data_IF_654298356279
#
_entry.id   IF_654298356279
#
_cell.length_a   1.000
_cell.length_b   1.000
_cell.length_c   1.000
_cell.angle_alpha   90.00
_cell.angle_beta   90.00
_cell.angle_gamma   90.00
#
_symmetry.space_group_name_H-M   'P 1'
#
loop_
_entity.id
_entity.type
_entity.pdbx_description
1 polymer ?
#
# COMPACT_ATOMS: atom_id res chain seq x y z
N UNK A 1 12.05 2.59 26.95
CA UNK A 1 10.71 2.44 27.13
C UNK A 1 9.68 2.92 25.28
N UNK A 2 9.55 3.97 25.14
CA UNK A 2 9.53 4.38 23.40
C UNK A 2 10.07 4.11 22.47
N UNK A 3 11.60 3.74 22.39
CA UNK A 3 12.19 2.95 21.05
C UNK A 3 11.31 1.39 21.18
N UNK A 4 11.09 0.52 22.34
CA UNK A 4 10.74 -0.41 22.69
C UNK A 4 9.42 -0.77 22.17
N UNK A 5 8.47 0.20 22.08
CA UNK A 5 6.85 0.37 21.29
C UNK A 5 6.79 0.94 20.32
N UNK A 6 7.75 1.63 19.65
CA UNK A 6 7.84 2.21 18.70
C UNK A 6 8.26 0.70 17.55
N UNK A 7 9.62 -0.28 18.31
CA UNK A 7 9.39 -1.28 17.65
C UNK A 7 8.39 -2.59 17.33
N UNK A 8 7.60 -2.37 18.26
CA UNK A 8 6.63 -3.04 18.26
C UNK A 8 5.77 -2.86 17.24
N UNK A 9 5.36 -1.73 17.47
CA UNK A 9 4.57 -1.28 16.49
C UNK A 9 4.90 -1.02 15.31
N UNK A 10 6.14 -0.93 14.50
CA UNK A 10 6.85 -1.10 13.16
C UNK A 10 6.94 -2.50 12.96
N UNK A 11 6.98 -3.72 14.16
CA UNK A 11 7.26 -5.00 13.80
C UNK A 11 5.45 -5.54 13.23
N UNK A 12 4.44 -4.46 14.05
CA UNK A 12 3.01 -4.87 13.70
C UNK A 12 2.68 -4.67 12.70
N UNK A 13 3.46 -3.80 11.99
CA UNK A 13 3.04 -2.65 10.85
C UNK A 13 3.42 -3.65 9.74
N UNK A 14 4.82 -4.56 9.59
CA UNK A 14 5.20 -5.49 8.89
C UNK A 14 4.93 -6.62 8.62
N UNK A 15 3.68 -7.11 9.18
CA UNK A 15 3.38 -8.19 9.68
C UNK A 15 1.65 -7.58 8.84
N UNK A 16 1.26 -6.96 8.90
CA UNK A 16 0.10 -6.46 8.75
C UNK A 16 0.11 -6.33 7.03
N UNK A 17 1.19 -6.05 6.59
CA UNK A 17 1.88 -5.47 5.22
C UNK A 17 1.90 -6.02 4.55
N UNK A 18 2.89 -7.15 5.05
CA UNK A 18 3.79 -8.30 4.82
C UNK A 18 5.13 -7.76 3.91
N UNK A 19 5.36 -6.26 4.12
CA UNK A 19 6.45 -5.80 4.00
C UNK A 19 7.43 -5.00 4.80
N UNK A 20 8.98 -5.83 4.92
CA UNK A 20 9.81 -5.08 5.55
C UNK A 20 9.44 -3.13 5.90
N UNK A 21 9.90 -2.50 6.42
CA UNK A 21 10.17 -1.13 6.93
C UNK A 21 11.14 -0.62 7.50
N UNK A 22 12.34 -0.96 7.01
CA UNK A 22 13.63 -0.92 7.73
C UNK A 22 13.94 0.92 7.78
N UNK A 23 13.04 1.41 6.75
CA UNK A 23 13.35 2.86 7.10
C UNK A 23 12.36 3.39 8.18
N UNK A 24 11.43 2.97 8.79
CA UNK A 24 11.02 3.26 9.81
C UNK A 24 11.70 3.19 11.10
N UNK A 25 12.42 1.89 10.89
CA UNK A 25 13.38 1.50 12.19
C UNK A 25 14.64 2.88 12.48
N UNK A 26 15.20 2.93 11.49
CA UNK A 26 16.33 4.15 11.30
C UNK A 26 15.07 5.63 11.70
N UNK A 27 13.89 5.85 11.48
CA UNK A 27 13.40 6.90 11.61
C UNK A 27 13.44 7.09 13.12
N UNK A 28 13.09 5.63 13.43
CA UNK A 28 12.84 5.91 15.21
C UNK A 28 14.18 6.04 15.79
N UNK A 29 15.36 5.59 15.52
CA UNK A 29 16.83 6.13 15.91
C UNK A 29 16.66 7.15 15.62
N UNK A 30 16.62 8.04 14.58
CA UNK A 30 17.31 9.46 14.17
C UNK A 30 16.42 10.56 14.89
N UNK A 31 15.04 10.25 14.41
CA UNK A 31 14.30 10.71 14.67
C UNK A 31 12.16 10.51 14.63
N UNK A 32 12.23 10.20 16.11
CA UNK A 32 11.09 9.57 16.48
C UNK A 32 9.88 9.91 16.11
N UNK A 33 10.13 11.69 16.50
CA UNK A 33 8.86 12.54 16.59
C UNK A 33 8.79 12.34 14.75
N UNK A 34 9.11 12.56 14.11
CA UNK A 34 8.79 12.21 12.56
C UNK A 34 8.62 10.71 12.24
N UNK A 35 9.07 9.77 12.55
CA UNK A 35 8.00 8.60 12.33
C UNK A 35 6.58 8.33 13.14
N UNK A 36 6.62 9.48 13.92
CA UNK A 36 4.97 9.45 14.88
C UNK A 36 4.38 10.51 13.57
N UNK A 37 4.96 11.67 12.88
CA UNK A 37 4.08 12.61 12.35
C UNK A 37 3.85 11.60 10.63
N UNK A 38 4.74 10.42 10.40
CA UNK A 38 4.44 10.04 9.04
C UNK A 38 3.18 8.68 9.45
N UNK A 39 3.58 8.05 10.20
CA UNK A 39 2.10 7.47 10.72
C UNK A 39 0.96 7.81 10.95
N UNK A 40 0.46 9.16 11.65
CA UNK A 40 -0.36 9.83 11.43
C UNK A 40 -1.02 10.26 10.37
N UNK A 41 -0.04 10.23 9.08
CA UNK A 41 -0.54 10.11 7.56
C UNK A 41 -1.89 9.30 6.97
N UNK A 42 -1.07 8.05 7.46
CA UNK A 42 -2.32 6.51 7.37
C UNK A 42 -3.31 6.51 8.42
N UNK A 43 -3.07 7.32 9.44
CA UNK A 43 -4.36 7.40 9.78
C UNK A 43 -5.65 8.44 9.57
N UNK A 44 -5.06 9.64 8.84
CA UNK A 44 -5.88 10.27 8.25
C UNK A 44 -6.12 10.13 6.96
N UNK A 45 -5.73 9.38 5.91
CA UNK A 45 -5.72 8.28 5.03
C UNK A 45 -7.13 7.57 4.94
N UNK A 46 -6.84 6.79 6.36
CA UNK A 46 -8.09 5.94 7.11
C UNK A 46 -8.74 4.74 6.19
N UNK A 47 -9.10 3.78 6.34
CA UNK A 47 -9.75 2.66 5.46
C UNK A 47 -10.88 2.75 4.15
N UNK A 48 -10.58 2.05 2.96
CA UNK A 48 -11.65 1.95 2.24
C UNK A 48 -13.01 1.77 2.97
N UNK A 49 -13.89 2.10 2.31
CA UNK A 49 -15.36 2.28 3.14
C UNK A 49 -16.45 1.68 2.21
N UNK A 50 -16.77 2.63 0.92
CA UNK A 50 -17.65 2.27 0.16
C UNK A 50 -17.24 2.20 -1.28
N UNK A 51 -15.94 2.33 -1.71
CA UNK A 51 -15.52 1.38 -2.81
C UNK A 51 -15.10 0.31 -2.93
N UNK A 52 -15.15 -0.05 -3.91
CA UNK A 52 -15.25 -1.45 -4.44
C UNK A 52 -13.49 -1.92 -4.31
N UNK A 53 -13.66 -2.95 -3.71
CA UNK A 53 -11.68 -3.38 -3.42
C UNK A 53 -11.34 -3.39 -4.69
N UNK A 54 -11.24 -4.04 -6.16
CA UNK A 54 -10.73 -3.84 -7.12
C UNK A 54 -10.20 -2.46 -7.62
N UNK A 55 -11.48 -1.37 -7.73
CA UNK A 55 -11.38 -0.11 -7.96
C UNK A 55 -10.00 0.28 -7.04
N UNK A 56 -10.25 0.63 -5.97
CA UNK A 56 -9.37 1.16 -4.99
C UNK A 56 -7.89 0.37 -4.74
N UNK A 57 -7.90 -0.60 -5.04
CA UNK A 57 -6.67 -1.67 -4.93
C UNK A 57 -5.59 -0.78 -6.58
N UNK A 58 -6.53 -1.04 -7.61
CA UNK A 58 -6.20 -0.78 -9.03
C UNK A 58 -5.37 0.51 -9.04
N UNK A 59 -6.36 1.46 -8.16
CA UNK A 59 -5.31 2.82 -8.53
C UNK A 59 -4.41 3.00 -7.29
N UNK A 60 -4.55 2.40 -6.08
CA UNK A 60 -3.37 2.55 -5.26
C UNK A 60 -2.26 1.99 -5.71
N UNK A 61 -2.44 1.01 -6.60
CA UNK A 61 -1.21 0.07 -7.27
C UNK A 61 -0.78 0.77 -8.66
N UNK A 62 -1.30 1.69 -9.45
CA UNK A 62 -1.07 2.72 -10.68
C UNK A 62 -0.31 3.95 -9.65
N UNK A 63 -0.55 4.26 -8.74
CA UNK A 63 0.11 4.93 -7.91
C UNK A 63 1.63 4.37 -7.50
N UNK A 64 1.58 3.41 -6.80
CA UNK A 64 2.95 3.27 -6.80
C UNK A 64 3.71 2.76 -7.08
N UNK A 65 2.78 2.42 -8.94
CA UNK A 65 3.65 2.10 -10.25
C UNK A 65 4.52 3.44 -10.56
N UNK A 66 3.39 4.77 -10.63
CA UNK A 66 3.95 5.64 -11.45
C UNK A 66 5.18 6.23 -10.10
N UNK A 67 4.87 6.25 -8.96
CA UNK A 67 6.09 6.51 -8.07
C UNK A 67 7.67 6.04 -8.27
N UNK A 68 7.68 4.19 -9.19
CA UNK A 68 8.65 3.50 -8.86
C UNK A 68 9.09 3.02 -7.51
N UNK A 69 8.06 3.03 -6.39
CA UNK A 69 8.04 2.86 -5.24
C UNK A 69 7.73 0.77 -5.13
N UNK A 70 8.81 -0.03 -5.38
CA UNK A 70 8.66 -1.03 -5.35
C UNK A 70 7.97 -1.81 -4.00
N UNK A 71 8.40 -1.41 -2.81
CA UNK A 71 7.59 -2.17 -1.78
C UNK A 71 6.77 -1.53 -1.49
N UNK A 72 6.15 0.00 -2.04
CA UNK A 72 4.64 0.44 -2.19
C UNK A 72 3.86 -0.79 -3.12
N UNK A 73 4.44 -1.04 -4.32
CA UNK A 73 3.79 -2.25 -5.03
C UNK A 73 3.02 -3.45 -4.49
N UNK A 74 3.81 -3.65 -3.87
CA UNK A 74 3.99 -4.71 -2.73
C UNK A 74 2.54 -4.76 -1.30
N UNK A 75 3.24 -4.02 -1.32
CA UNK A 75 1.84 -3.51 -0.29
C UNK A 75 0.52 -3.44 -0.83
N UNK A 76 0.25 -3.01 -2.09
CA UNK A 76 -1.09 -3.03 -2.81
C UNK A 76 -1.42 -3.92 -3.17
N UNK A 77 0.02 -4.89 -3.67
CA UNK A 77 -0.70 -6.19 -4.19
C UNK A 77 -0.94 -7.40 -2.78
N UNK A 78 -0.21 -7.19 -1.66
CA UNK A 78 -0.73 -7.94 -0.30
C UNK A 78 -2.00 -7.11 -0.02
N UNK A 79 -2.11 -6.15 -0.30
CA UNK A 79 -3.68 -5.44 0.33
C UNK A 79 -4.82 -6.30 -0.44
N UNK A 80 -4.47 -6.04 -1.74
CA UNK A 80 -5.80 -6.85 -2.96
C UNK A 80 -5.91 -7.92 -2.45
N UNK A 81 -4.60 -8.75 -2.24
CA UNK A 81 -5.01 -9.95 -2.56
C UNK A 81 -5.83 -10.07 -0.90
N UNK A 82 -5.76 -9.86 0.03
CA UNK A 82 -6.32 -9.89 1.35
C UNK A 82 -7.76 -9.58 1.06
N UNK A 83 -7.61 -8.45 0.15
CA UNK A 83 -9.43 -7.96 0.13
C UNK A 83 -10.19 -8.59 -1.26
N UNK A 84 -9.74 -10.22 -1.53
CA UNK A 84 -10.02 -10.53 -2.36
C UNK A 84 -10.04 -10.57 -4.04
N UNK A 85 -9.51 -9.60 -4.41
CA UNK A 85 -8.98 -9.35 -5.96
C UNK A 85 -8.36 -10.61 -6.65
N UNK A 86 -9.00 -10.12 -7.79
CA UNK A 86 -8.65 -12.20 -8.95
C UNK A 86 -7.01 -11.83 -8.91
N UNK A 87 -6.56 -12.75 -8.71
CA UNK A 87 -4.68 -12.77 -9.25
C UNK A 87 -4.49 -12.48 -10.49
N UNK A 88 -5.37 -13.24 -11.37
CA UNK A 88 -5.09 -12.40 -12.92
C UNK A 88 -5.22 -11.85 -12.90
N UNK A 89 -6.45 -10.24 -12.41
CA UNK A 89 -6.56 -9.28 -12.85
C UNK A 89 -4.95 -8.10 -12.40
N UNK A 90 -4.56 -8.62 -10.98
CA UNK A 90 -3.92 -8.13 -10.43
C UNK A 90 -2.48 -8.71 -11.63
N UNK A 91 -2.32 -9.18 -11.91
CA UNK A 91 -1.28 -9.97 -12.48
C UNK A 91 -1.12 -9.03 -13.69
N UNK A 92 -2.50 -8.67 -14.66
CA UNK A 92 -2.79 -8.19 -16.08
C UNK A 92 -2.14 -6.33 -15.67
N UNK A 93 -2.56 -5.87 -14.61
CA UNK A 93 -2.44 -4.90 -13.99
C UNK A 93 -0.81 -4.35 -13.34
N UNK A 94 -0.11 -5.21 -13.02
CA UNK A 94 1.00 -5.26 -12.82
C UNK A 94 2.34 -5.19 -14.02
N UNK A 95 1.57 -5.74 -14.94
CA UNK A 95 1.84 -5.81 -16.39
C UNK A 95 1.55 -4.93 -17.53
N UNK A 96 0.76 -4.14 -16.97
CA UNK A 96 -0.12 -2.87 -17.88
C UNK A 96 -1.02 -3.63 -18.71
N UNK A 97 -0.86 -4.84 -19.14
CA UNK A 97 -2.02 -5.59 -19.70
C UNK A 97 -3.65 -4.77 -19.66
N UNK A 98 -3.80 -4.04 -19.95
CA UNK A 98 -5.19 -3.41 -19.56
C UNK A 98 -6.98 -3.89 -20.30
N UNK A 99 -6.27 -4.54 -21.40
CA UNK A 99 -7.19 -4.99 -23.00
C UNK A 99 -8.04 -5.73 -22.32
N UNK A 100 -9.51 -5.92 -22.49
CA UNK A 100 -10.32 -7.03 -21.73
C UNK A 100 -10.53 -6.79 -20.35
N UNK A 101 -9.71 -5.85 -19.72
CA UNK A 101 -10.06 -5.77 -17.96
C UNK A 101 -11.41 -4.92 -17.92
N UNK A 102 -12.53 -5.39 -16.92
CA UNK A 102 -13.00 -4.19 -16.66
C UNK A 102 -12.98 -2.16 -16.86
N UNK A 103 -13.97 -1.70 -17.89
CA UNK A 103 -13.39 -0.03 -17.65
C UNK A 103 -13.04 0.32 -16.49
N UNK A 104 -13.84 0.02 -15.58
CA UNK A 104 -13.97 0.85 -14.09
C UNK A 104 -12.74 0.47 -13.38
N UNK A 105 -11.77 -1.18 -13.09
CA UNK A 105 -10.78 -1.07 -13.02
C UNK A 105 -9.81 -0.34 -13.38
N UNK A 106 -9.70 -0.21 -15.08
CA UNK A 106 -8.80 0.58 -15.97
C UNK A 106 -8.94 1.52 -15.56
N UNK A 107 -9.77 2.49 -15.52
CA UNK A 107 -10.31 4.19 -15.18
C UNK A 107 -9.34 4.18 -13.86
N UNK A 108 -9.55 3.46 -12.67
CA UNK A 108 -9.14 3.39 -11.51
C UNK A 108 -7.58 3.61 -11.53
N UNK A 109 -7.07 2.40 -12.54
CA UNK A 109 -5.64 2.06 -12.83
C UNK A 109 -4.97 3.24 -12.94
N UNK A 110 -5.27 3.80 -14.48
CA UNK A 110 -4.98 5.06 -14.94
C UNK A 110 -5.10 6.48 -14.21
N UNK A 111 -5.93 6.50 -13.33
CA UNK A 111 -6.16 7.91 -11.92
C UNK A 111 -4.83 7.51 -11.26
N UNK A 112 -4.49 6.81 -10.95
CA UNK A 112 -3.23 6.46 -9.99
C UNK A 112 -2.00 6.66 -10.76
N UNK A 113 -2.42 6.03 -11.95
CA UNK A 113 -0.83 5.83 -12.99
C UNK A 113 -0.51 7.44 -13.60
#
# INVERSE_FOLDING_TARGET
>A
MLKAILTRMIAAGERDLGVPAPFAYFLRDVAPNRLMRFSFIKWVEGTRRVTPADVYHASGLGSAMAEDCGPCMQIHVNLALRDGMAPDLLLALTRRRLDGLPGDIVQAFLFGY
#
